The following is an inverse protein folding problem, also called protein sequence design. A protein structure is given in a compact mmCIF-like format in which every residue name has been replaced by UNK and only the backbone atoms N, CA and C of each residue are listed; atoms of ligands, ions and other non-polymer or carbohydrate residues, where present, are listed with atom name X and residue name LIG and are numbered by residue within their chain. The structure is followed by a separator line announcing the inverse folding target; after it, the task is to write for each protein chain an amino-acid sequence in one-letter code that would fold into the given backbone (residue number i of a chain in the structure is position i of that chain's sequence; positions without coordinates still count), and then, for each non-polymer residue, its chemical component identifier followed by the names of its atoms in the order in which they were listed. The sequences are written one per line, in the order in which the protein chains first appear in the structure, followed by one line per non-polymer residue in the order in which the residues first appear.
data_IF_208054962706
#
_entry.id   IF_208054962706
#
_cell.length_a   1.000
_cell.length_b   1.000
_cell.length_c   1.000
_cell.angle_alpha   90.00
_cell.angle_beta   90.00
_cell.angle_gamma   90.00
#
_symmetry.space_group_name_H-M   'P 1'
#
loop_
_entity.id
_entity.type
_entity.pdbx_description
1 polymer ?
#
# COMPACT_ATOMS: atom_id res chain seq x y z
N UNK A 1 -20.63 12.95 5.52
CA UNK A 1 -19.51 12.33 4.36
C UNK A 1 -19.31 11.27 4.62
N UNK A 2 -19.70 10.16 3.12
CA UNK A 2 -19.89 9.11 3.29
C UNK A 2 -19.03 8.07 3.76
N UNK A 3 -19.15 6.90 4.29
CA UNK A 3 -18.38 5.86 4.86
C UNK A 3 -16.84 5.32 3.71
N UNK A 4 -17.47 5.58 2.80
CA UNK A 4 -16.63 5.63 1.15
C UNK A 4 -15.33 6.24 1.21
N UNK A 5 -16.13 7.78 1.41
CA UNK A 5 -14.90 9.07 0.95
C UNK A 5 -13.78 8.97 2.11
N UNK A 6 -14.38 8.52 3.34
CA UNK A 6 -13.77 8.26 4.81
C UNK A 6 -12.60 7.46 4.78
N UNK A 7 -12.87 6.24 4.27
CA UNK A 7 -12.26 4.82 4.15
C UNK A 7 -11.22 5.06 3.21
N UNK A 8 -11.34 6.13 2.00
CA UNK A 8 -10.42 6.80 0.94
C UNK A 8 -9.64 7.50 1.70
N UNK A 9 -10.18 8.46 1.90
CA UNK A 9 -8.90 9.69 2.64
C UNK A 9 -7.76 9.25 3.66
N UNK A 10 -8.43 7.82 4.67
CA UNK A 10 -7.58 7.10 5.35
C UNK A 10 -6.35 6.87 4.91
N UNK A 11 -6.95 5.97 3.84
CA UNK A 11 -5.84 4.91 2.81
C UNK A 11 -5.24 5.70 2.00
N UNK A 12 -5.47 7.10 1.52
CA UNK A 12 -4.60 7.81 0.84
C UNK A 12 -3.45 8.28 1.69
N UNK A 13 -3.85 8.99 2.94
CA UNK A 13 -2.80 9.26 3.90
C UNK A 13 -1.72 8.68 4.31
N UNK A 14 -2.22 7.29 4.89
CA UNK A 14 -1.24 6.08 5.01
C UNK A 14 -0.92 6.07 4.26
N UNK A 15 -1.09 5.40 2.36
CA UNK A 15 -0.41 5.33 1.56
C UNK A 15 0.98 6.38 1.25
N UNK A 16 0.69 7.28 1.39
CA UNK A 16 1.78 8.54 1.00
C UNK A 16 2.69 8.59 2.54
N UNK A 17 2.26 8.50 3.26
CA UNK A 17 2.80 8.60 4.72
C UNK A 17 4.32 7.43 4.67
N UNK A 18 3.77 6.24 4.04
CA UNK A 18 4.39 5.13 3.93
C UNK A 18 5.46 5.42 2.83
N UNK A 19 4.92 5.82 1.90
CA UNK A 19 5.65 6.40 0.30
C UNK A 19 6.77 7.27 0.73
N UNK A 20 6.62 8.09 1.68
CA UNK A 20 7.36 9.62 2.01
C UNK A 20 8.83 9.00 3.32
N UNK A 21 8.34 7.86 3.55
CA UNK A 21 9.10 7.54 4.87
C UNK A 21 9.99 6.36 3.89
N UNK A 22 9.41 4.88 3.01
CA UNK A 22 10.79 4.21 3.13
C UNK A 22 10.31 4.42 1.19
N UNK A 23 9.81 5.01 0.48
CA UNK A 23 10.16 5.24 -0.97
C UNK A 23 9.42 4.29 -1.75
N UNK A 24 8.32 2.99 -0.96
CA UNK A 24 7.61 2.12 -1.42
C UNK A 24 6.60 1.90 -0.41
N UNK A 25 5.46 0.73 -0.71
CA UNK A 25 4.41 -0.13 -0.39
C UNK A 25 4.28 -0.98 -0.16
N UNK A 26 4.49 -2.03 0.64
CA UNK A 26 3.87 -3.28 0.06
C UNK A 26 2.62 -3.56 0.61
N UNK A 27 1.55 -3.93 -0.29
CA UNK A 27 0.29 -4.36 -0.29
C UNK A 27 -0.09 -4.98 0.87
N UNK A 28 0.35 -6.11 1.08
CA UNK A 28 0.62 -6.65 2.63
C UNK A 28 0.51 -6.08 4.25
N UNK A 29 1.69 -5.38 3.62
CA UNK A 29 1.94 -4.68 5.00
C UNK A 29 0.85 -3.44 5.31
N UNK A 30 0.78 -2.51 4.48
CA UNK A 30 -0.24 -1.51 4.52
C UNK A 30 -1.60 -2.26 5.03
N UNK A 31 -2.36 -2.95 4.28
CA UNK A 31 -3.49 -3.59 4.55
C UNK A 31 -3.53 -4.05 5.48
N UNK A 32 -2.52 -4.65 6.61
CA UNK A 32 -2.58 -5.16 7.81
C UNK A 32 -2.71 -3.92 9.12
N UNK A 33 -1.73 -2.99 8.55
CA UNK A 33 -1.59 -1.66 9.25
C UNK A 33 -2.69 -1.26 9.63
N UNK A 34 -3.30 -0.87 8.39
CA UNK A 34 -4.77 0.00 8.39
C UNK A 34 -5.71 -1.05 9.14
N UNK A 35 -5.88 -2.42 9.12
CA UNK A 35 -7.06 -3.09 9.36
C UNK A 35 -7.19 -2.95 10.56
N UNK A 36 -5.74 -3.21 11.59
CA UNK A 36 -5.42 -3.35 12.87
C UNK A 36 -5.59 -1.67 13.47
N UNK A 37 -5.13 -0.40 12.89
CA UNK A 37 -5.35 0.97 13.47
C UNK A 37 -6.86 1.66 13.25
N UNK A 38 -7.09 0.89 12.40
CA UNK A 38 -8.76 1.34 11.78
C UNK A 38 -9.97 0.64 12.34
N UNK A 39 -10.02 -0.54 13.26
CA UNK A 39 -10.43 -1.86 12.88
C UNK A 39 -11.58 -1.95 11.98
N UNK A 40 -11.32 -1.67 10.37
CA UNK A 40 -11.53 -1.92 9.34
C UNK A 40 -11.17 -3.45 8.78
N UNK A 41 -12.55 -4.22 8.14
CA UNK A 41 -12.51 -5.14 7.48
C UNK A 41 -11.62 -5.18 5.95
N UNK A 42 -10.20 -6.44 5.76
CA UNK A 42 -9.54 -6.46 4.50
C UNK A 42 -10.21 -6.29 3.43
N UNK A 43 -11.18 -6.86 3.23
CA UNK A 43 -11.96 -7.10 2.10
C UNK A 43 -12.35 -5.48 1.99
N UNK A 44 -12.47 -4.63 2.44
CA UNK A 44 -12.66 -3.26 2.29
C UNK A 44 -11.82 -2.48 1.91
N UNK A 45 -10.65 -2.76 2.45
CA UNK A 45 -8.93 -2.12 2.88
C UNK A 45 -8.60 -2.60 0.93
N UNK A 46 -8.26 -3.42 1.04
CA UNK A 46 -7.77 -3.97 -0.57
C UNK A 46 -9.16 -3.80 -1.84
N UNK A 47 -10.17 -3.43 -1.69
CA UNK A 47 -10.47 -3.15 -2.73
C UNK A 47 -10.55 -1.50 -2.61
N UNK A 48 -10.50 -0.95 -1.56
CA UNK A 48 -10.44 0.58 -1.89
C UNK A 48 -8.93 0.86 -2.12
N UNK A 49 -7.84 0.31 -1.68
CA UNK A 49 -6.88 0.53 -1.90
C UNK A 49 -6.19 0.28 -3.58
N UNK A 50 -7.14 -0.71 -4.24
CA UNK A 50 -7.19 -1.09 -5.51
C UNK A 50 -7.06 0.33 -6.54
N UNK A 51 -8.38 0.77 -6.36
CA UNK A 51 -8.80 1.96 -6.61
C UNK A 51 -8.15 3.11 -6.35
N UNK A 52 -7.22 3.69 -5.39
CA UNK A 52 -7.02 4.73 -5.45
C UNK A 52 -5.23 4.76 -5.80
N UNK A 53 -4.84 3.29 -6.25
CA UNK A 53 -3.38 3.53 -6.31
C UNK A 53 -2.96 4.00 -7.81
N UNK A 54 -4.43 3.75 -8.98
CA UNK A 54 -3.86 4.09 -10.11
C UNK A 54 -3.70 6.11 -9.85
N UNK A 55 -4.23 6.29 -9.26
CA UNK A 55 -4.86 7.79 -8.98
C UNK A 55 -3.87 8.41 -7.78
N UNK A 56 -2.52 7.70 -7.56
CA UNK A 56 -1.75 8.25 -6.66
C UNK A 56 -0.87 7.87 -7.83
N UNK A 57 -0.14 7.62 -8.79
CA UNK A 57 0.67 7.67 -9.73
C UNK A 57 1.58 6.22 -9.17
N UNK A 58 1.17 5.71 -8.46
CA UNK A 58 1.93 4.17 -8.24
C UNK A 58 1.88 2.95 -8.76
N UNK A 59 2.90 2.72 -9.25
CA UNK A 59 3.40 1.37 -9.96
C UNK A 59 3.06 0.16 -9.28
N UNK A 60 2.49 -0.71 -9.50
CA UNK A 60 2.40 -2.08 -9.01
C UNK A 60 3.63 -2.88 -9.81
N UNK A 61 4.48 -3.51 -8.56
CA UNK A 61 5.64 -4.21 -9.35
C UNK A 61 5.56 -5.88 -8.02
N UNK A 62 5.72 -6.48 -8.93
CA UNK A 62 6.00 -8.12 -7.74
C UNK A 62 7.44 -8.31 -7.69
N UNK A 63 7.85 -7.80 -6.06
CA UNK A 63 9.15 -7.90 -5.74
C UNK A 63 9.61 -9.73 -5.85
N UNK A 64 10.72 -9.42 -7.01
CA UNK A 64 12.04 -10.77 -7.13
C UNK A 64 12.94 -10.18 -5.98
N UNK A 65 13.40 -11.63 -5.99
CA UNK A 65 14.92 -11.63 -5.10
C UNK A 65 15.89 -10.61 -5.52
N UNK A 66 15.89 -10.39 -6.38
CA UNK A 66 16.76 -9.80 -6.90
C UNK A 66 16.63 -8.03 -6.48
N UNK A 67 15.20 -7.23 -6.63
CA UNK A 67 14.50 -6.22 -6.64
C UNK A 67 14.24 -5.91 -5.23
N UNK A 68 13.76 -7.27 -4.06
CA UNK A 68 14.09 -7.04 -2.40
C UNK A 68 15.31 -6.67 -2.57
N UNK A 69 16.66 -7.40 -3.01
CA UNK A 69 17.91 -6.86 -2.68
C UNK A 69 18.08 -5.64 -3.00
N UNK A 70 18.04 -5.18 -4.15
CA UNK A 70 18.20 -3.75 -4.15
C UNK A 70 17.53 -2.98 -3.35
N UNK A 71 15.98 -2.86 -2.81
CA UNK A 71 15.45 -2.08 -1.81
C UNK A 71 15.56 -2.38 -0.27
N UNK A 72 16.84 -3.52 -0.05
CA UNK A 72 16.67 -4.25 1.37
C UNK A 72 15.70 -4.44 1.97
N UNK A 73 14.53 -5.34 1.20
CA UNK A 73 13.23 -5.84 1.83
C UNK A 73 13.56 -6.77 2.62
N UNK A 74 12.91 -7.24 3.42
CA UNK A 74 13.30 -8.63 4.19
C UNK A 74 12.10 -9.23 4.65
N UNK A 75 11.28 -9.00 3.05
CA UNK A 75 9.93 -9.69 3.11
C UNK A 75 10.16 -10.93 2.57
N UNK A 76 9.46 -12.35 3.29
CA UNK A 76 9.51 -13.80 2.51
C UNK A 76 8.54 -13.34 0.88
N UNK A 77 8.96 -14.26 0.30
CA UNK A 77 7.97 -15.04 -0.57
C UNK A 77 8.12 -13.90 -1.87
N UNK A 78 7.04 -13.13 -2.98
CA UNK A 78 7.26 -12.26 -4.17
C UNK A 78 6.01 -11.52 -4.20
N UNK A 79 6.57 -10.76 -2.38
CA UNK A 79 5.01 -9.89 -2.71
C UNK A 79 5.05 -8.71 -3.13
N UNK A 80 4.05 -8.22 -3.36
CA UNK A 80 3.10 -6.86 -4.27
C UNK A 80 3.57 -5.45 -3.46
N UNK A 81 4.39 -4.44 -4.62
CA UNK A 81 5.34 -3.50 -3.61
C UNK A 81 4.61 -2.31 -4.37
N UNK A 82 4.28 -1.32 -4.47
CA UNK A 82 3.22 0.32 -5.21
C UNK A 82 4.90 1.04 -4.66
N UNK A 83 4.88 1.65 -6.09
CA UNK A 83 6.16 2.52 -6.04
C UNK A 83 5.73 3.81 -6.61
N UNK A 84 6.22 4.82 -6.56
CA UNK A 84 6.34 6.58 -7.19
C UNK A 84 6.58 6.04 -8.53
N UNK A 85 5.34 6.08 -9.65
CA UNK A 85 5.92 6.14 -10.46
C UNK A 85 6.80 8.08 -10.80
N UNK A 86 7.94 7.84 -11.68
CA UNK A 86 9.36 8.31 -11.18
C UNK A 86 8.68 9.78 -11.15
#
# INVERSE_FOLDING_TARGET
MSFKVYVEEILRNEVLSVVRQQGYVLETEICTMVCEKYNLHLYIVRATLRRIYPEMSLLKRRMSDDLKRFYGLEAKGYPIAYLPDK
#
